data_IF_793047850479
#
_entry.id   IF_793047850479
#
_cell.length_a   1.000
_cell.length_b   1.000
_cell.length_c   1.000
_cell.angle_alpha   90.00
_cell.angle_beta   90.00
_cell.angle_gamma   90.00
#
_symmetry.space_group_name_H-M   'P 1'
#
loop_
_entity.id
_entity.type
_entity.pdbx_description
1 polymer ?
#
# COMPACT_ATOMS: atom_id res chain seq x y z
N UNK A 1 18.24 -24.32 -16.66
CA UNK A 1 18.93 -23.14 -15.67
C UNK A 1 18.27 -23.41 -14.31
N UNK A 2 19.07 -24.01 -13.56
CA UNK A 2 18.45 -24.65 -11.95
C UNK A 2 17.86 -23.67 -11.25
N UNK A 3 16.65 -22.87 -11.66
CA UNK A 3 15.91 -21.66 -10.64
C UNK A 3 16.26 -22.08 -9.48
N UNK A 4 17.53 -21.19 -8.71
CA UNK A 4 17.34 -21.26 -7.25
C UNK A 4 16.11 -20.52 -6.83
N UNK A 5 15.56 -20.93 -5.92
CA UNK A 5 14.43 -20.65 -5.01
C UNK A 5 14.63 -19.78 -3.99
N UNK A 6 14.44 -18.54 -4.39
CA UNK A 6 14.85 -17.01 -3.44
C UNK A 6 14.44 -17.92 -1.69
N UNK A 7 15.50 -17.80 -1.01
CA UNK A 7 14.96 -17.83 0.32
C UNK A 7 15.04 -17.24 0.91
N UNK A 8 13.68 -17.17 1.86
CA UNK A 8 12.85 -16.02 2.70
C UNK A 8 13.40 -16.06 3.85
N UNK A 9 14.62 -14.67 4.47
CA UNK A 9 15.22 -14.71 5.51
C UNK A 9 13.43 -14.15 6.76
N UNK A 10 13.39 -14.56 7.77
CA UNK A 10 12.69 -13.87 9.17
C UNK A 10 13.25 -13.55 10.37
N UNK A 11 12.98 -12.04 10.62
CA UNK A 11 13.76 -11.75 11.88
C UNK A 11 13.20 -10.99 12.63
N UNK A 12 12.89 -11.33 13.94
CA UNK A 12 12.56 -10.61 14.71
C UNK A 12 13.15 -9.15 15.30
N UNK A 13 12.33 -8.12 15.36
CA UNK A 13 12.98 -7.08 15.51
C UNK A 13 12.83 -6.75 17.26
N UNK A 14 14.33 -6.93 17.77
CA UNK A 14 13.98 -6.27 19.21
C UNK A 14 13.98 -4.98 19.71
N UNK A 15 13.44 -4.08 20.18
CA UNK A 15 13.81 -2.67 20.63
C UNK A 15 14.01 -2.61 22.62
N UNK A 16 15.21 -1.70 22.43
CA UNK A 16 15.91 -1.08 21.59
C UNK A 16 17.02 -1.47 20.47
N UNK A 17 17.34 -2.81 20.73
CA UNK A 17 18.93 -3.07 20.39
C UNK A 17 18.97 -3.57 18.95
N UNK A 18 18.09 -4.02 18.20
CA UNK A 18 18.06 -4.30 16.81
C UNK A 18 17.60 -3.33 16.10
N UNK A 19 16.54 -2.52 16.42
CA UNK A 19 16.23 -1.60 15.70
C UNK A 19 16.90 -0.22 14.92
N UNK A 20 18.17 0.07 15.23
CA UNK A 20 18.28 1.14 14.80
C UNK A 20 18.78 0.61 13.43
N UNK A 21 19.78 -1.04 13.49
CA UNK A 21 20.08 -1.35 12.29
C UNK A 21 19.27 -1.83 11.29
N UNK A 22 18.03 -2.40 11.79
CA UNK A 22 16.88 -2.70 11.16
C UNK A 22 16.61 -1.00 9.93
N UNK A 23 16.41 -0.06 10.74
CA UNK A 23 16.54 1.43 10.48
C UNK A 23 17.60 1.55 9.17
N UNK A 24 18.24 1.28 9.56
CA UNK A 24 19.88 1.25 8.60
C UNK A 24 19.17 0.66 7.61
N UNK A 25 19.10 -0.39 7.06
CA UNK A 25 18.75 -1.50 6.45
C UNK A 25 17.54 -0.98 5.39
N UNK A 26 16.66 -0.31 5.74
CA UNK A 26 15.27 0.30 5.20
C UNK A 26 15.74 1.86 4.32
N UNK A 27 17.15 2.55 4.82
CA UNK A 27 17.53 3.28 3.59
C UNK A 27 18.57 2.60 2.95
N UNK A 28 18.10 3.14 1.34
CA UNK A 28 18.54 2.94 0.01
C UNK A 28 18.09 2.06 -0.53
N UNK A 29 16.85 1.52 0.09
CA UNK A 29 15.99 0.37 -0.76
C UNK A 29 15.23 0.71 -1.96
N UNK A 30 15.36 0.26 -3.38
CA UNK A 30 14.95 1.27 -4.67
C UNK A 30 12.96 1.26 -4.20
N UNK A 31 12.65 2.62 -5.05
CA UNK A 31 11.35 3.09 -4.78
C UNK A 31 10.80 2.62 -5.98
N UNK A 32 11.19 2.41 -7.32
CA UNK A 32 11.10 2.13 -8.30
C UNK A 32 11.43 1.07 -8.93
N UNK A 33 11.48 -0.86 -9.05
CA UNK A 33 9.60 -0.95 -8.48
C UNK A 33 10.17 -0.83 -6.83
N UNK A 34 8.87 -1.02 -6.17
CA UNK A 34 8.75 -0.74 -4.71
C UNK A 34 8.75 -2.02 -4.09
N UNK A 35 10.13 -1.55 -2.49
CA UNK A 35 10.64 -2.24 -2.22
C UNK A 35 9.88 -2.98 -0.67
N UNK A 36 8.74 -2.14 -0.33
CA UNK A 36 8.40 -2.34 0.96
C UNK A 36 7.12 -3.18 1.27
N UNK A 37 6.77 -3.75 1.62
CA UNK A 37 5.42 -4.57 1.62
C UNK A 37 5.02 -4.86 3.11
N UNK A 38 3.44 -4.40 3.87
CA UNK A 38 3.01 -4.31 5.36
C UNK A 38 1.96 -4.84 5.36
N UNK A 39 2.17 -5.88 6.54
CA UNK A 39 1.02 -5.88 6.82
C UNK A 39 1.32 -5.75 8.62
N UNK A 40 -0.43 -6.48 9.59
CA UNK A 40 -0.11 -6.84 10.44
C UNK A 40 -0.50 -7.85 10.76
N UNK A 41 -0.61 -8.42 12.05
CA UNK A 41 -1.47 -9.22 12.76
C UNK A 41 -1.68 -8.48 13.84
N UNK A 42 -2.55 -8.87 15.05
CA UNK A 42 -2.83 -8.73 16.18
C UNK A 42 -1.56 -7.70 17.33
N UNK A 43 -0.41 -8.47 17.21
CA UNK A 43 0.34 -7.45 17.57
C UNK A 43 1.70 -7.61 17.15
N UNK A 44 1.83 -7.52 16.64
CA UNK A 44 3.44 -7.32 15.31
C UNK A 44 2.81 -6.43 14.54
N UNK A 45 3.84 -5.52 13.73
CA UNK A 45 3.96 -5.28 12.60
C UNK A 45 4.92 -5.84 11.49
N UNK A 46 4.24 -6.44 10.58
CA UNK A 46 4.99 -7.33 9.36
C UNK A 46 5.65 -6.47 8.34
N UNK A 47 6.88 -6.74 8.11
CA UNK A 47 7.34 -5.50 6.84
C UNK A 47 8.49 -6.68 6.12
N UNK A 48 8.13 -6.86 4.83
CA UNK A 48 8.63 -7.83 3.94
C UNK A 48 9.54 -7.02 2.78
N UNK A 49 10.70 -6.64 3.02
CA UNK A 49 11.40 -6.20 2.28
C UNK A 49 11.85 -6.66 1.30
N UNK A 50 11.81 -6.43 -0.37
CA UNK A 50 12.53 -6.37 -1.63
C UNK A 50 13.63 -5.65 -2.09
N UNK A 51 14.52 -6.19 -2.44
CA UNK A 51 15.13 -7.38 -3.18
C UNK A 51 15.61 -8.25 -1.65
N UNK A 52 15.63 -7.60 -0.56
CA UNK A 52 16.76 -8.20 0.62
C UNK A 52 15.73 -9.72 0.72
N UNK A 53 14.90 -9.80 0.30
CA UNK A 53 14.19 -11.15 0.39
C UNK A 53 14.12 -11.39 2.11
N UNK A 54 13.93 -9.87 2.94
CA UNK A 54 13.32 -10.53 4.31
C UNK A 54 12.36 -9.99 4.91
N UNK A 55 11.47 -10.55 5.57
CA UNK A 55 10.40 -10.67 6.77
C UNK A 55 10.91 -10.08 8.14
N UNK A 56 10.52 -9.06 8.47
CA UNK A 56 11.31 -8.49 9.43
C UNK A 56 9.25 -8.07 10.47
N UNK A 57 9.44 -8.56 11.79
CA UNK A 57 8.45 -8.66 12.61
C UNK A 57 8.88 -7.74 13.68
N UNK A 58 8.08 -6.98 13.99
CA UNK A 58 8.19 -5.76 14.84
C UNK A 58 6.57 -5.58 15.74
N UNK A 59 7.09 -5.96 17.67
CA UNK A 59 6.42 -6.35 18.32
C UNK A 59 5.43 -4.86 18.55
N UNK A 60 4.48 -4.42 18.44
CA UNK A 60 3.72 -3.14 18.81
C UNK A 60 3.77 -3.09 19.93
N UNK A 61 3.85 -3.82 20.68
CA UNK A 61 3.37 -3.53 22.24
C UNK A 61 5.05 -2.82 22.53
N UNK A 62 6.04 -3.71 22.61
CA UNK A 62 7.63 -2.96 22.59
C UNK A 62 7.45 -1.88 22.09
N UNK A 63 7.30 -1.45 20.56
CA UNK A 63 7.57 -0.21 20.34
C UNK A 63 6.76 0.86 21.01
N UNK A 64 5.22 0.32 21.21
CA UNK A 64 4.58 1.55 21.74
C UNK A 64 5.59 1.87 23.30
N UNK A 65 5.80 1.13 23.61
CA UNK A 65 6.69 1.14 24.96
C UNK A 65 7.92 1.95 24.73
N UNK A 66 8.61 1.82 23.80
CA UNK A 66 9.50 2.73 22.95
C UNK A 66 9.21 3.92 22.57
N UNK A 67 8.09 4.35 22.08
CA UNK A 67 7.55 5.52 21.83
C UNK A 67 7.67 6.59 22.66
N UNK A 68 6.92 5.77 23.80
CA UNK A 68 6.54 7.01 25.26
C UNK A 68 7.74 7.34 25.88
N UNK A 69 9.07 6.17 25.78
CA UNK A 69 9.85 6.24 26.54
C UNK A 69 10.96 7.43 25.54
N UNK A 70 10.35 8.06 24.02
CA UNK A 70 11.14 8.63 23.60
C UNK A 70 12.35 8.11 22.93
N UNK A 71 12.51 7.03 22.06
CA UNK A 71 13.47 5.80 22.21
C UNK A 71 13.30 6.78 20.41
N UNK A 72 15.27 7.24 19.95
CA UNK A 72 15.03 7.50 18.85
C UNK A 72 14.94 6.57 17.70
N UNK A 73 14.93 5.38 17.93
CA UNK A 73 14.93 4.68 16.36
C UNK A 73 13.37 4.43 16.51
N UNK A 74 12.60 4.33 17.41
CA UNK A 74 11.33 4.13 17.74
C UNK A 74 10.26 5.53 16.97
N UNK A 75 10.78 6.53 17.56
CA UNK A 75 10.51 7.71 16.73
C UNK A 75 10.88 8.07 14.91
N UNK A 76 12.44 7.58 15.23
CA UNK A 76 12.49 7.30 13.31
C UNK A 76 11.66 6.60 12.66
N UNK A 77 11.31 5.44 13.15
CA UNK A 77 10.50 4.27 12.68
C UNK A 77 9.16 5.21 12.27
N UNK A 78 8.32 5.18 13.29
CA UNK A 78 7.30 6.29 13.30
C UNK A 78 7.36 6.99 11.88
N UNK A 79 8.28 8.44 12.30
CA UNK A 79 8.55 9.18 11.37
C UNK A 79 8.50 8.80 9.70
N UNK A 80 9.34 7.75 9.55
CA UNK A 80 9.54 6.64 8.47
C UNK A 80 8.34 6.34 7.91
N UNK A 81 6.94 5.66 8.70
CA UNK A 81 6.07 4.99 8.41
C UNK A 81 5.17 6.33 7.89
N UNK A 82 5.12 7.60 8.63
CA UNK A 82 4.14 8.75 8.87
C UNK A 82 4.19 9.71 7.47
N UNK A 83 5.62 9.59 7.13
CA UNK A 83 6.09 10.83 6.40
C UNK A 83 7.09 10.10 5.61
N UNK A 84 7.53 9.59 5.73
CA UNK A 84 9.12 8.85 4.60
C UNK A 84 7.84 9.05 3.09
N UNK A 85 9.06 8.70 2.59
CA UNK A 85 8.48 8.74 0.77
C UNK A 85 9.27 7.95 0.38
N UNK A 86 9.83 6.35 1.17
CA UNK A 86 9.57 5.08 0.77
C UNK A 86 7.90 4.82 0.03
N UNK A 87 7.83 4.21 -1.11
CA UNK A 87 6.46 3.44 -1.22
C UNK A 87 6.11 2.23 -0.23
N UNK A 88 4.92 2.46 0.38
CA UNK A 88 4.67 0.89 1.52
C UNK A 88 3.41 0.51 0.80
N UNK A 89 3.41 -0.82 0.26
CA UNK A 89 2.65 -1.50 -0.12
C UNK A 89 2.25 -2.51 0.70
N UNK A 90 0.63 -1.84 0.64
CA UNK A 90 -0.35 -2.80 1.59
C UNK A 90 -1.46 -3.57 0.68
N UNK A 91 -1.62 -4.62 1.38
CA UNK A 91 -3.29 -5.60 0.38
C UNK A 91 -4.63 -4.32 0.43
N UNK A 92 -4.92 -4.40 1.83
CA UNK A 92 -5.61 -3.48 2.39
C UNK A 92 -5.11 -3.14 3.86
N UNK A 93 -4.84 -1.73 3.27
CA UNK A 93 -4.37 -0.56 4.35
C UNK A 93 -4.92 -0.47 5.39
N UNK A 94 -6.57 -0.89 5.51
CA UNK A 94 -7.45 -0.03 6.79
C UNK A 94 -7.26 -0.73 7.96
N UNK A 95 -6.86 -2.13 7.53
CA UNK A 95 -6.56 -2.99 9.24
C UNK A 95 -5.42 -2.26 9.69
N UNK A 96 -4.20 -2.74 9.06
CA UNK A 96 -2.54 -2.03 9.47
C UNK A 96 -2.86 -0.49 10.24
N UNK A 97 -3.35 0.64 8.92
CA UNK A 97 -3.45 2.00 9.50
C UNK A 97 -4.51 2.02 11.01
N UNK A 98 -5.51 1.05 11.15
CA UNK A 98 -6.47 1.62 12.45
C UNK A 98 -5.34 0.83 13.58
N UNK A 99 -4.59 -0.48 13.17
CA UNK A 99 -3.93 -1.26 14.12
C UNK A 99 -2.70 -0.55 14.73
N UNK A 100 -1.86 0.18 13.39
CA UNK A 100 -0.84 1.03 13.89
C UNK A 100 -0.86 2.40 14.77
N UNK A 101 -2.24 2.92 14.24
CA UNK A 101 -2.82 4.11 14.99
C UNK A 101 -3.48 3.67 16.60
N UNK A 102 -4.36 3.04 16.83
CA UNK A 102 -5.04 2.38 18.17
C UNK A 102 -3.48 1.76 19.14
N UNK A 103 -2.54 1.44 18.71
CA UNK A 103 -1.55 0.35 19.22
C UNK A 103 -0.39 1.84 19.69
N UNK A 104 0.41 2.20 18.38
CA UNK A 104 0.70 3.40 18.40
C UNK A 104 1.26 4.59 18.26
N UNK A 105 -0.40 5.14 17.93
CA UNK A 105 -0.57 6.77 17.66
C UNK A 105 0.43 7.10 16.42
N UNK A 106 0.58 5.78 15.25
CA UNK A 106 1.32 5.80 14.35
C UNK A 106 0.27 6.03 13.00
N UNK A 107 0.40 7.47 12.41
CA UNK A 107 -0.86 7.66 11.39
C UNK A 107 -0.09 7.98 10.07
N UNK A 108 -0.62 6.61 9.30
CA UNK A 108 -0.58 6.44 7.85
C UNK A 108 -0.85 7.87 6.70
N UNK A 109 -1.60 8.68 7.03
CA UNK A 109 -2.54 9.57 6.82
C UNK A 109 -1.93 10.70 6.73
N UNK A 110 -0.93 11.41 6.98
CA UNK A 110 -0.39 12.46 6.66
C UNK A 110 -0.39 12.72 5.25
N UNK A 111 -1.10 14.00 4.76
CA UNK A 111 -1.35 14.90 3.39
C UNK A 111 -0.16 14.77 2.64
N UNK A 112 0.81 14.62 3.24
CA UNK A 112 2.30 14.89 2.52
C UNK A 112 2.47 12.96 1.59
N UNK A 113 2.06 12.16 2.66
CA UNK A 113 2.05 10.88 2.15
C UNK A 113 1.24 10.58 0.77
N UNK A 114 -0.47 11.01 1.64
CA UNK A 114 -1.65 10.79 0.70
C UNK A 114 -1.30 11.89 -0.51
N UNK A 115 -0.84 12.76 -0.48
CA UNK A 115 -0.64 13.78 -1.93
C UNK A 115 0.45 13.51 -2.59
N UNK A 116 1.37 12.34 -2.06
CA UNK A 116 2.40 11.99 -3.01
C UNK A 116 2.22 10.41 -3.44
N UNK A 117 1.08 10.32 -3.35
CA UNK A 117 1.28 8.42 -3.40
C UNK A 117 2.07 7.50 -2.61
N UNK A 118 2.75 7.63 -1.43
CA UNK A 118 4.22 6.93 -1.11
C UNK A 118 3.33 5.38 -0.36
N UNK A 119 1.53 5.46 -0.38
CA UNK A 119 0.91 4.14 0.36
C UNK A 119 0.42 4.12 -1.23
N UNK A 120 0.35 2.60 -1.31
CA UNK A 120 -0.26 1.47 -2.32
C UNK A 120 -1.03 0.59 -1.71
N UNK A 121 -2.54 0.46 -1.98
CA UNK A 121 -3.14 -0.14 -1.96
C UNK A 121 -3.89 -0.77 -2.93
N UNK A 122 -3.03 -2.13 -2.87
CA UNK A 122 -3.01 -3.62 -4.04
C UNK A 122 -4.74 -4.12 -4.33
N UNK A 123 -5.36 -3.83 -3.27
CA UNK A 123 -7.18 -3.86 -3.35
C UNK A 123 -7.36 -2.97 -4.18
N UNK A 124 -6.94 -1.98 -4.07
CA UNK A 124 -7.93 -0.67 -4.79
C UNK A 124 -7.39 -0.78 -6.37
N UNK A 125 -5.88 -1.22 -6.65
CA UNK A 125 -5.72 -1.43 -7.68
C UNK A 125 -6.43 -2.46 -8.61
N UNK A 126 -6.65 -3.68 -8.21
CA UNK A 126 -6.92 -4.75 -8.47
C UNK A 126 -8.45 -3.98 -9.05
N UNK A 127 -9.07 -3.68 -8.06
CA UNK A 127 -10.80 -3.01 -8.62
C UNK A 127 -10.69 -2.55 -9.53
N UNK A 128 -9.71 -1.50 -9.58
CA UNK A 128 -9.76 -0.51 -10.86
C UNK A 128 -9.18 -0.90 -11.97
N UNK A 129 -8.60 -2.00 -12.48
CA UNK A 129 -8.32 -3.05 -13.27
C UNK A 129 -9.44 -3.75 -14.10
N UNK A 130 -10.64 -3.40 -13.56
CA UNK A 130 -11.95 -4.53 -13.93
C UNK A 130 -12.02 -4.00 -14.94
N UNK A 131 -12.82 -4.83 -15.87
CA UNK A 131 -13.41 -4.23 -16.98
C UNK A 131 -14.85 -3.68 -17.11
N UNK A 132 -15.69 -4.16 -16.29
CA UNK A 132 -17.21 -3.57 -16.22
C UNK A 132 -17.58 -2.96 -14.85
N UNK A 133 -17.77 -2.06 -15.15
CA UNK A 133 -18.26 -0.79 -14.03
C UNK A 133 -19.23 -1.39 -12.83
N UNK A 134 -19.91 -2.52 -13.38
CA UNK A 134 -20.37 -3.22 -12.38
C UNK A 134 -19.75 -4.07 -11.35
N UNK A 135 -18.35 -4.28 -11.74
CA UNK A 135 -17.48 -4.97 -10.61
C UNK A 135 -16.63 -4.24 -9.87
N UNK A 136 -17.21 -3.09 -9.38
CA UNK A 136 -16.16 -1.99 -9.10
C UNK A 136 -17.22 -2.19 -7.68
N UNK A 137 -18.42 -2.39 -6.85
CA UNK A 137 -18.71 -1.99 -6.17
C UNK A 137 -18.14 -3.36 -5.10
N UNK A 138 -17.39 -4.20 -5.06
CA UNK A 138 -16.88 -5.25 -4.57
C UNK A 138 -15.90 -5.75 -4.41
N UNK A 139 -14.78 -5.41 -3.10
CA UNK A 139 -13.66 -4.96 -3.24
C UNK A 139 -13.32 -7.39 -3.65
N UNK A 140 -11.97 -7.73 -4.27
CA UNK A 140 -11.91 -9.04 -3.85
C UNK A 140 -10.97 -8.91 -2.28
N UNK A 141 -10.77 -10.77 -2.11
CA UNK A 141 -10.00 -11.13 -0.96
C UNK A 141 -9.31 -11.26 -1.26
N UNK A 142 -8.01 -11.17 -0.53
CA UNK A 142 -6.41 -11.47 -0.88
C UNK A 142 -6.13 -12.74 -1.24
N UNK A 143 -7.00 -13.93 -0.87
CA UNK A 143 -6.66 -15.26 -1.14
C UNK A 143 -7.52 -15.46 -2.74
N UNK A 144 -8.14 -14.29 -3.60
CA UNK A 144 -9.23 -14.89 -4.78
C UNK A 144 -7.88 -14.15 -5.75
N UNK A 145 -6.78 -12.83 -5.09
CA UNK A 145 -6.41 -12.36 -5.88
C UNK A 145 -5.17 -12.97 -6.23
N UNK A 146 -4.68 -13.68 -5.08
CA UNK A 146 -3.20 -14.38 -5.07
C UNK A 146 -3.59 -16.18 -6.15
N UNK A 147 -4.91 -16.19 -6.13
CA UNK A 147 -5.07 -17.74 -6.76
C UNK A 147 -5.24 -17.31 -8.48
N UNK A 148 -5.49 -16.19 -8.56
CA UNK A 148 -5.73 -15.36 -9.74
C UNK A 148 -4.94 -15.13 -10.76
N UNK A 149 -3.78 -14.06 -9.71
CA UNK A 149 -2.84 -13.22 -10.28
C UNK A 149 -1.55 -13.16 -9.91
N UNK A 150 -1.42 -13.99 -8.48
CA UNK A 150 0.13 -13.23 -8.37
C UNK A 150 1.03 -14.60 -9.15
N UNK A 151 0.46 -15.62 -9.63
CA UNK A 151 1.28 -16.56 -10.73
C UNK A 151 2.54 -17.19 -9.93
N UNK A 152 3.05 -17.41 -8.75
CA UNK A 152 3.88 -18.27 -7.87
C UNK A 152 2.79 -19.56 -7.66
N UNK A 153 3.86 -20.78 -7.96
CA UNK A 153 2.69 -21.65 -7.25
C UNK A 153 3.44 -21.76 -6.03
N UNK A 154 2.39 -22.67 -4.78
CA UNK A 154 2.60 -22.62 -3.55
C UNK A 154 3.83 -22.98 -3.28
N UNK A 155 4.79 -23.82 -3.37
CA UNK A 155 6.28 -23.92 -3.36
C UNK A 155 7.44 -22.95 -3.34
N UNK A 156 7.28 -21.74 -3.75
CA UNK A 156 8.23 -21.22 -4.57
C UNK A 156 8.29 -20.12 -3.45
N UNK A 157 8.08 -19.72 -2.22
CA UNK A 157 8.23 -18.90 -1.48
C UNK A 157 8.74 -19.23 -0.08
N UNK A 158 9.74 -20.18 0.12
CA UNK A 158 9.59 -21.35 1.53
C UNK A 158 10.82 -20.35 2.46
N UNK A 159 10.07 -20.37 3.92
CA UNK A 159 11.00 -19.25 4.87
C UNK A 159 11.75 -21.03 4.98
N UNK A 160 13.35 -20.26 5.28
CA UNK A 160 14.71 -21.47 5.83
C UNK A 160 14.15 -21.96 6.98
N UNK A 161 14.41 -22.80 6.87
CA UNK A 161 14.65 -24.47 7.42
C UNK A 161 14.54 -24.07 9.37
N UNK A 162 15.57 -22.70 9.21
CA UNK A 162 15.31 -22.35 10.49
C UNK A 162 14.64 -21.45 11.83
N UNK A 163 13.44 -21.36 10.12
CA UNK A 163 12.54 -20.07 11.05
C UNK A 163 11.28 -20.79 11.31
N UNK A 164 10.52 -21.91 11.02
CA UNK A 164 9.72 -22.80 10.76
C UNK A 164 9.07 -22.10 12.33
N UNK A 165 8.86 -21.47 12.86
CA UNK A 165 8.41 -21.26 14.42
C UNK A 165 8.00 -20.15 14.45
N UNK A 166 7.82 -19.12 13.48
CA UNK A 166 7.69 -17.72 13.49
C UNK A 166 6.70 -17.44 12.67
N UNK A 167 5.27 -17.33 13.17
CA UNK A 167 4.16 -17.32 12.39
C UNK A 167 3.73 -15.83 12.23
N UNK A 168 3.87 -16.12 10.70
CA UNK A 168 3.38 -14.01 10.04
C UNK A 168 2.37 -14.79 9.29
N UNK A 169 1.84 -13.57 8.72
CA UNK A 169 0.90 -13.94 7.38
C UNK A 169 1.32 -13.68 6.04
N UNK A 170 1.81 -15.40 5.74
CA UNK A 170 2.70 -16.02 4.11
C UNK A 170 2.27 -15.00 3.09
N UNK A 171 1.14 -14.95 3.03
CA UNK A 171 0.20 -13.79 1.46
C UNK A 171 0.98 -12.68 1.40
N UNK A 172 1.53 -12.03 2.85
CA UNK A 172 2.41 -10.61 2.25
C UNK A 172 3.56 -11.08 1.13
N UNK A 173 3.75 -12.59 0.85
CA UNK A 173 5.11 -12.86 -0.04
C UNK A 173 4.92 -12.52 -1.28
N UNK A 174 3.21 -13.08 -1.49
CA UNK A 174 2.54 -12.28 -3.19
C UNK A 174 2.30 -11.14 -3.37
N UNK A 175 2.63 -10.04 -2.59
CA UNK A 175 2.51 -8.86 -2.68
C UNK A 175 3.18 -7.95 -3.93
N UNK A 176 4.49 -8.38 -3.67
CA UNK A 176 4.83 -7.74 -4.83
C UNK A 176 4.84 -8.14 -6.39
N UNK A 177 4.26 -9.34 -6.49
CA UNK A 177 3.78 -9.92 -7.76
C UNK A 177 2.43 -9.63 -8.38
N UNK A 178 1.41 -9.51 -7.15
CA UNK A 178 0.27 -8.14 -7.31
C UNK A 178 0.98 -6.86 -7.42
N UNK A 179 1.59 -6.77 -6.70
CA UNK A 179 1.69 -5.15 -7.20
C UNK A 179 2.17 -4.63 -8.34
N UNK A 180 3.34 -5.52 -8.56
CA UNK A 180 4.11 -5.22 -9.96
C UNK A 180 2.78 -5.67 -11.13
N UNK A 181 2.21 -6.61 -11.19
CA UNK A 181 1.21 -7.19 -12.52
C UNK A 181 0.12 -6.02 -12.48
N UNK A 182 -0.58 -5.32 -10.88
CA UNK A 182 -1.12 -4.12 -11.47
C UNK A 182 -1.00 -2.91 -11.98
N UNK A 183 0.30 -2.74 -11.12
CA UNK A 183 0.53 -1.53 -11.66
C UNK A 183 1.45 -1.11 -12.33
N UNK A 184 1.93 -2.07 -13.19
CA UNK A 184 2.33 -2.45 -14.87
C UNK A 184 1.51 -2.33 -15.63
N UNK A 185 -0.02 -3.13 -15.34
CA UNK A 185 -1.52 -2.42 -16.20
C UNK A 185 -1.69 -0.89 -16.02
N UNK A 186 -1.76 -0.38 -14.96
CA UNK A 186 -1.96 0.83 -14.72
C UNK A 186 -0.89 1.84 -15.65
N UNK A 187 -0.09 1.10 -15.35
CA UNK A 187 1.60 2.15 -15.99
C UNK A 187 1.38 1.87 -17.58
N UNK A 188 0.99 0.38 -17.74
CA UNK A 188 1.05 0.75 -19.44
C UNK A 188 -0.32 1.07 -20.23
N UNK A 189 -1.55 1.19 -19.78
CA UNK A 189 -2.30 2.17 -20.17
C UNK A 189 -2.42 3.53 -20.06
N UNK A 190 -1.17 4.10 -19.97
CA UNK A 190 -0.83 5.68 -20.20
C UNK A 190 -1.09 6.55 -21.68
N UNK A 191 -1.75 5.59 -22.45
CA UNK A 191 -2.34 6.10 -23.82
C UNK A 191 -3.69 6.46 -24.09
N UNK A 192 -4.07 6.69 -22.44
CA UNK A 192 -6.05 7.08 -22.48
C UNK A 192 -5.75 7.85 -21.30
N UNK A 193 -6.62 9.20 -21.28
CA UNK A 193 -7.33 9.93 -20.23
C UNK A 193 -8.24 9.01 -18.88
N UNK A 194 -8.37 8.14 -19.28
CA UNK A 194 -9.01 6.54 -18.71
C UNK A 194 -8.48 6.25 -17.66
N UNK A 195 -7.38 5.77 -17.47
CA UNK A 195 -6.39 5.36 -16.57
C UNK A 195 -5.80 6.73 -15.40
N UNK A 196 -5.45 7.62 -16.32
CA UNK A 196 -5.25 8.51 -15.00
C UNK A 196 -6.57 8.83 -13.82
N UNK A 197 -7.49 8.60 -14.48
CA UNK A 197 -8.75 9.06 -13.77
C UNK A 197 -8.81 7.61 -12.58
N UNK A 198 -8.26 6.04 -13.09
CA UNK A 198 -8.30 5.32 -12.37
C UNK A 198 -7.40 5.58 -10.80
N UNK A 199 -5.99 5.88 -11.16
CA UNK A 199 -4.69 6.45 -10.21
C UNK A 199 -5.34 7.56 -9.83
N UNK A 200 -5.86 8.83 -9.79
CA UNK A 200 -7.26 9.52 -8.94
C UNK A 200 -7.50 9.08 -7.98
N UNK A 201 -8.49 8.20 -8.70
CA UNK A 201 -9.36 7.43 -7.70
C UNK A 201 -9.24 6.29 -6.72
N UNK A 202 -8.14 5.64 -6.74
CA UNK A 202 -7.33 4.72 -6.06
C UNK A 202 -6.77 5.27 -4.98
N UNK A 203 -6.05 6.84 -5.28
CA UNK A 203 -5.80 7.89 -3.95
C UNK A 203 -6.57 8.56 -3.16
N UNK A 204 -7.62 8.69 -3.68
CA UNK A 204 -8.92 9.47 -2.97
C UNK A 204 -9.19 8.60 -1.89
N UNK A 205 -9.73 7.23 -2.81
CA UNK A 205 -10.37 6.37 -1.56
C UNK A 205 -8.97 5.69 -0.80
N UNK A 206 -7.66 5.69 -0.81
CA UNK A 206 -7.04 5.18 0.10
C UNK A 206 -6.76 5.91 0.36
N UNK A 207 -7.06 7.65 0.75
CA UNK A 207 -7.13 8.62 1.52
C UNK A 207 -8.43 8.19 2.47
N UNK A 208 -8.86 8.50 2.01
CA UNK A 208 -10.33 8.05 2.45
C UNK A 208 -10.21 6.95 3.79
N UNK A 209 -9.86 5.97 3.17
CA UNK A 209 -9.43 4.62 4.20
C UNK A 209 -8.62 5.28 5.32
N UNK A 210 -7.72 5.52 4.69
CA UNK A 210 -6.68 5.47 5.95
C UNK A 210 -7.15 6.45 7.12
N UNK A 211 -8.13 7.73 6.57
CA UNK A 211 -8.88 8.74 7.53
C UNK A 211 -9.73 7.99 8.44
N UNK A 212 -10.51 7.42 7.66
CA UNK A 212 -11.87 6.66 8.59
C UNK A 212 -10.96 5.67 9.58
N UNK A 213 -9.67 5.16 9.08
CA UNK A 213 -8.93 4.30 10.73
C UNK A 213 -8.72 4.85 11.41
N UNK A 214 -8.68 6.44 11.56
CA UNK A 214 -8.47 7.09 12.59
C UNK A 214 -9.37 7.56 13.46
N UNK A 215 -10.86 6.86 13.22
CA UNK A 215 -12.00 7.43 13.81
C UNK A 215 -12.46 8.71 13.25
N UNK A 216 -11.86 9.32 12.05
CA UNK A 216 -12.32 10.83 11.53
C UNK A 216 -13.40 10.37 10.56
N UNK A 217 -14.85 10.37 11.55
CA UNK A 217 -15.75 9.83 10.78
C UNK A 217 -16.27 10.39 9.75
N UNK A 218 -15.78 10.14 8.22
CA UNK A 218 -16.49 10.45 7.01
C UNK A 218 -17.23 9.97 5.96
N UNK A 219 -18.43 9.85 6.36
CA UNK A 219 -19.50 9.17 5.93
C UNK A 219 -19.45 8.04 4.88
N UNK A 220 -20.01 6.93 4.60
CA UNK A 220 -20.39 6.34 3.48
C UNK A 220 -19.33 4.98 3.51
N UNK A 221 -18.00 5.12 3.66
CA UNK A 221 -17.22 3.54 3.52
C UNK A 221 -17.32 3.12 5.29
N UNK A 222 -18.10 2.21 5.59
CA UNK A 222 -17.60 0.90 6.37
C UNK A 222 -16.32 0.45 6.32
N UNK A 223 -15.74 0.87 7.53
CA UNK A 223 -14.10 0.86 7.51
C UNK A 223 -14.11 -0.78 7.48
N UNK A 224 -14.66 -1.84 7.49
CA UNK A 224 -14.88 -3.32 7.58
C UNK A 224 -15.56 -3.87 6.64
N UNK A 225 -16.19 -2.68 5.52
CA UNK A 225 -17.00 -2.93 4.19
C UNK A 225 -16.47 -4.11 3.44
N UNK A 226 -16.83 -4.96 2.60
CA UNK A 226 -16.68 -5.27 1.48
C UNK A 226 -16.79 -4.29 0.43
N UNK A 227 -17.46 -3.60 0.35
CA UNK A 227 -17.91 -2.32 -0.58
C UNK A 227 -16.60 -1.44 -0.73
N UNK A 228 -16.13 -0.77 -2.05
CA UNK A 228 -14.99 -0.49 -2.32
C UNK A 228 -15.58 1.52 -2.37
N UNK A 229 -16.86 1.47 -2.05
CA UNK A 229 -17.69 2.99 -2.84
C UNK A 229 -17.49 3.42 -4.14
N UNK A 230 -17.24 2.44 -4.98
CA UNK A 230 -17.40 2.53 -6.39
C UNK A 230 -18.56 1.85 -6.82
N UNK A 231 -19.71 2.71 -6.60
CA UNK A 231 -21.22 2.00 -7.38
C UNK A 231 -21.24 2.55 -9.32
N UNK A 232 -21.84 1.99 -9.73
CA UNK A 232 -21.78 1.94 -11.31
C UNK A 232 -22.18 3.53 -11.39
N UNK A 233 -23.01 4.06 -10.89
CA UNK A 233 -23.74 5.56 -10.97
C UNK A 233 -22.31 6.20 -10.82
N UNK A 234 -22.30 6.35 -9.22
CA UNK A 234 -20.98 7.03 -8.94
C UNK A 234 -19.79 7.07 -9.72
N UNK A 235 -19.67 6.16 -10.08
CA UNK A 235 -18.42 5.73 -11.39
C UNK A 235 -18.70 7.06 -12.81
N UNK A 236 -19.87 6.24 -13.21
CA UNK A 236 -20.48 7.62 -14.31
C UNK A 236 -20.33 9.08 -14.15
N UNK A 237 -20.98 9.03 -12.98
CA UNK A 237 -21.08 10.74 -12.88
C UNK A 237 -19.30 11.03 -12.69
N UNK A 238 -18.45 10.47 -11.84
CA UNK A 238 -16.80 11.00 -11.68
C UNK A 238 -16.18 10.88 -13.33
N UNK A 239 -16.85 10.52 -14.26
CA UNK A 239 -16.31 10.09 -15.01
C UNK A 239 -16.49 10.89 -15.99
N UNK A 240 -17.22 11.80 -16.22
CA UNK A 240 -17.89 12.64 -16.95
C UNK A 240 -17.41 13.93 -16.41
N UNK A 241 -17.23 14.02 -14.98
CA UNK A 241 -16.62 15.18 -14.51
C UNK A 241 -15.40 15.45 -14.79
N UNK A 242 -14.62 14.12 -14.81
CA UNK A 242 -12.70 13.76 -14.65
C UNK A 242 -12.89 14.48 -16.37
N UNK A 243 -13.60 13.91 -17.55
CA UNK A 243 -13.84 14.45 -18.54
C UNK A 243 -14.22 16.14 -19.05
N UNK A 244 -14.98 16.15 -18.81
CA UNK A 244 -15.18 18.09 -18.46
C UNK A 244 -14.14 18.69 -18.14
N UNK A 245 -13.28 18.44 -16.93
CA UNK A 245 -12.06 18.74 -16.30
C UNK A 245 -10.87 18.88 -17.26
N UNK A 246 -10.23 17.43 -17.70
CA UNK A 246 -9.62 17.02 -18.88
C UNK A 246 -9.55 17.85 -19.49
N UNK A 247 -11.48 17.86 -20.59
CA UNK A 247 -11.64 19.07 -21.40
C UNK A 247 -10.83 20.56 -21.58
N UNK A 248 -11.66 21.22 -20.63
CA UNK A 248 -11.20 22.42 -19.77
C UNK A 248 -9.88 22.66 -19.60
N UNK A 249 -9.31 21.81 -19.00
CA UNK A 249 -8.03 21.62 -18.85
C UNK A 249 -6.70 21.84 -20.73
N UNK A 250 -7.06 21.01 -21.50
CA UNK A 250 -7.00 21.11 -23.03
C UNK A 250 -7.10 22.31 -23.38
N UNK A 251 -8.03 22.73 -23.08
CA UNK A 251 -8.84 24.09 -23.89
C UNK A 251 -7.88 25.56 -23.01
N UNK A 252 -7.57 25.70 -22.14
CA UNK A 252 -6.84 26.34 -21.02
C UNK A 252 -5.25 26.06 -21.31
N UNK A 253 -4.74 25.38 -21.49
CA UNK A 253 -3.14 25.33 -22.33
C UNK A 253 -3.02 24.48 -20.83
N UNK A 254 -3.40 23.90 -20.25
CA UNK A 254 -3.30 23.43 -18.68
C UNK A 254 -3.17 24.32 -17.67
N UNK A 255 -4.28 25.51 -17.48
CA UNK A 255 -4.01 26.17 -16.27
C UNK A 255 -5.42 25.83 -15.39
N UNK A 256 -6.67 25.18 -16.01
CA UNK A 256 -7.60 24.78 -15.28
C UNK A 256 -7.16 23.73 -14.16
N UNK A 257 -6.16 22.78 -14.55
CA UNK A 257 -6.11 21.77 -13.19
C UNK A 257 -4.62 22.29 -12.74
N UNK A 258 -3.50 23.13 -13.00
CA UNK A 258 -2.36 23.54 -12.22
C UNK A 258 -1.41 23.01 -13.07
N UNK A 259 -1.62 23.05 -14.55
CA UNK A 259 -0.34 22.83 -15.87
C UNK A 259 0.54 20.81 -15.60
N UNK A 260 1.47 21.19 -15.69
CA UNK A 260 2.52 20.34 -16.12
C UNK A 260 3.12 19.74 -14.73
N UNK A 261 2.65 20.15 -13.49
CA UNK A 261 2.89 20.05 -12.50
C UNK A 261 1.94 19.22 -11.44
N UNK A 262 0.44 19.47 -11.70
CA UNK A 262 -0.82 18.86 -11.47
C UNK A 262 -0.22 17.27 -12.16
N UNK A 263 -0.20 17.26 -13.25
CA UNK A 263 -0.41 16.23 -14.22
C UNK A 263 1.02 15.04 -13.33
N UNK A 264 2.01 15.90 -13.59
CA UNK A 264 3.52 15.05 -12.41
C UNK A 264 2.87 14.38 -11.59
N UNK A 265 2.02 14.72 -10.58
CA UNK A 265 1.04 13.93 -9.50
C UNK A 265 1.15 12.53 -10.25
N UNK A 266 0.39 12.10 -10.96
CA UNK A 266 -0.22 10.50 -11.10
C UNK A 266 1.23 10.23 -12.12
N UNK A 267 2.39 10.38 -12.18
CA UNK A 267 3.22 9.89 -12.49
C UNK A 267 3.91 8.85 -11.66
N UNK A 268 4.23 9.20 -10.47
CA UNK A 268 3.73 7.94 -9.29
C UNK A 268 2.90 7.73 -8.45
N UNK A 269 2.02 6.99 -9.90
CA UNK A 269 2.09 5.47 -9.16
C UNK A 269 2.99 4.48 -8.97
#
# INVERSE_FOLDING_TARGET
>A
MASTTPTISVERISIPRALPAFMHSLFGLPNDPASLYLSVDSDSLIIYAEPASTVNIVDLSQLNGALRQGDESALALKSFLETGTTIKVFFDARNPARTLFNRCGIKLAIETCTKQAYIHEVQMMEVALRRRDTDHEWLAGFDKCIRRDSGLGANKLMPSSSDRDVEFDKRILHLPFLWKKYHDQLAKGRAGSGMLFWVAKIREATQKRLEESRGENHGRCNANGARSGWDKDSIEEWRDSWNEDVLMDANTGGEWMGGAEHWAKFRVL
#
